data_IF_598896854352
#
_entry.id   IF_598896854352
#
_cell.length_a   1.000
_cell.length_b   1.000
_cell.length_c   1.000
_cell.angle_alpha   90.00
_cell.angle_beta   90.00
_cell.angle_gamma   90.00
#
_symmetry.space_group_name_H-M   'P 1'
#
loop_
_entity.id
_entity.type
_entity.pdbx_description
1 polymer ?
#
# COMPACT_ATOMS: atom_id res chain seq x y z
N UNK A 1 9.32 23.79 -7.00
CA UNK A 1 8.29 23.01 -6.08
C UNK A 1 7.52 23.57 -5.86
N UNK A 2 6.04 23.10 -6.09
CA UNK A 2 4.19 23.55 -5.20
C UNK A 2 4.19 22.37 -4.97
N UNK A 3 4.26 22.75 -3.41
CA UNK A 3 3.61 21.31 -2.69
C UNK A 3 2.20 21.59 -2.24
N UNK A 4 1.26 22.65 -2.97
CA UNK A 4 0.29 22.62 -3.00
C UNK A 4 -0.17 21.67 -3.88
N UNK A 5 0.48 21.84 -5.17
CA UNK A 5 0.09 20.91 -6.46
C UNK A 5 0.35 19.21 -5.61
N UNK A 6 1.37 18.96 -5.39
CA UNK A 6 2.26 18.09 -4.96
C UNK A 6 1.11 17.21 -3.91
N UNK A 7 0.93 18.06 -2.86
CA UNK A 7 -0.11 17.43 -1.56
C UNK A 7 -1.79 16.97 -2.93
N UNK A 8 -1.78 18.08 -3.26
CA UNK A 8 -3.29 17.76 -4.26
C UNK A 8 -3.16 16.26 -5.07
N UNK A 9 -2.30 16.33 -5.94
CA UNK A 9 -1.99 15.03 -6.55
C UNK A 9 -1.68 13.83 -5.76
N UNK A 10 -1.28 13.71 -4.86
CA UNK A 10 -0.58 12.36 -3.76
C UNK A 10 -2.48 12.84 -3.11
N UNK A 11 -3.13 12.91 -3.01
CA UNK A 11 -4.48 12.96 -2.51
C UNK A 11 -5.51 12.44 -3.14
N UNK A 12 -5.21 12.94 -4.62
CA UNK A 12 -5.71 12.10 -5.63
C UNK A 12 -5.55 10.53 -5.90
N UNK A 13 -4.31 10.57 -6.03
CA UNK A 13 -4.07 9.51 -6.47
C UNK A 13 -4.08 8.69 -5.06
N UNK A 14 -4.18 8.54 -3.82
CA UNK A 14 -4.16 7.72 -2.66
C UNK A 14 -5.40 7.84 -2.52
N UNK A 15 -6.33 8.31 -2.71
CA UNK A 15 -8.37 7.60 -2.39
C UNK A 15 -8.06 7.07 -4.32
N UNK A 16 -7.52 7.50 -5.31
CA UNK A 16 -8.46 6.47 -6.26
C UNK A 16 -7.40 4.51 -5.80
N UNK A 17 -6.29 4.27 -5.66
CA UNK A 17 -5.61 3.25 -5.12
C UNK A 17 -6.53 2.94 -4.08
N UNK A 18 -7.34 3.36 -3.03
CA UNK A 18 -7.67 2.85 -1.82
C UNK A 18 -9.04 2.65 -2.42
N UNK A 19 -9.80 3.24 -3.53
CA UNK A 19 -10.81 2.60 -4.20
C UNK A 19 -10.81 1.76 -4.92
N UNK A 20 -9.89 1.47 -5.75
CA UNK A 20 -9.18 0.34 -6.47
C UNK A 20 -9.49 -0.93 -5.82
N UNK A 21 -8.24 -0.90 -4.70
CA UNK A 21 -8.18 -1.97 -3.87
C UNK A 21 -9.08 -2.58 -3.21
N UNK A 22 -9.80 -1.46 -2.71
CA UNK A 22 -11.34 -1.92 -1.88
C UNK A 22 -12.38 -2.56 -3.17
N UNK A 23 -12.42 -2.30 -4.06
CA UNK A 23 -13.45 -2.58 -5.27
C UNK A 23 -12.67 -4.31 -5.44
N UNK A 24 -11.84 -4.27 -5.74
CA UNK A 24 -11.13 -5.59 -6.06
C UNK A 24 -10.85 -7.12 -5.32
N UNK A 25 -10.34 -6.35 -4.10
CA UNK A 25 -9.88 -6.65 -2.63
C UNK A 25 -10.97 -7.03 -1.98
N UNK A 26 -12.15 -6.51 -1.38
CA UNK A 26 -12.37 -6.29 -0.46
C UNK A 26 -13.07 -7.52 0.46
N UNK A 27 -13.22 -8.34 -0.53
CA UNK A 27 -13.79 -9.88 0.27
C UNK A 27 -12.58 -10.64 0.63
N UNK A 28 -11.22 -10.41 0.59
CA UNK A 28 -10.35 -10.85 1.27
C UNK A 28 -9.86 -10.26 2.89
N UNK A 29 -11.03 -9.20 2.73
CA UNK A 29 -10.91 -8.47 4.46
C UNK A 29 -10.15 -7.44 4.80
N UNK A 30 -9.72 -6.84 3.43
CA UNK A 30 -9.08 -5.54 4.26
C UNK A 30 -9.25 -5.04 5.58
N UNK A 31 -7.87 -5.04 6.32
CA UNK A 31 -7.80 -4.28 7.37
C UNK A 31 -6.58 -3.35 7.61
N UNK A 32 -5.66 -3.55 6.17
CA UNK A 32 -4.98 -1.98 6.41
C UNK A 32 -4.61 -1.40 5.28
N UNK A 33 -4.21 -0.12 5.02
CA UNK A 33 -3.93 0.88 3.94
C UNK A 33 -3.10 1.55 4.41
N UNK A 34 -1.97 1.83 3.72
CA UNK A 34 -0.63 2.61 3.66
C UNK A 34 -0.10 3.32 2.90
N UNK A 35 0.45 4.12 2.58
CA UNK A 35 1.46 5.17 1.81
C UNK A 35 2.61 5.19 2.80
N UNK A 36 4.11 4.57 2.03
CA UNK A 36 5.23 4.61 2.43
C UNK A 36 5.99 5.55 1.36
N UNK A 37 7.27 5.71 1.79
CA UNK A 37 8.30 6.19 0.12
C UNK A 37 9.13 5.39 -0.05
N UNK A 38 9.82 5.01 -0.97
CA UNK A 38 10.71 3.85 -1.39
C UNK A 38 11.84 4.43 -0.39
N UNK A 39 13.43 3.73 -0.44
CA UNK A 39 14.40 4.18 0.50
C UNK A 39 15.23 5.71 -0.19
N UNK A 40 15.21 5.77 -1.79
CA UNK A 40 15.39 6.89 -2.26
C UNK A 40 14.28 8.26 -1.80
N UNK A 41 13.25 8.48 -0.93
CA UNK A 41 12.02 9.04 -1.29
C UNK A 41 11.61 9.42 -2.07
N UNK A 42 11.67 9.23 -3.66
CA UNK A 42 11.15 9.38 -4.69
C UNK A 42 9.80 9.14 -5.11
N UNK A 43 9.52 7.77 -4.54
CA UNK A 43 8.24 7.67 -5.58
C UNK A 43 7.29 7.41 -3.51
N UNK A 44 6.02 7.69 -3.82
CA UNK A 44 4.87 7.26 -2.78
C UNK A 44 4.28 6.02 -2.60
N UNK A 45 4.35 5.00 -2.38
CA UNK A 45 4.10 3.68 -3.06
C UNK A 45 2.76 3.58 -2.04
N UNK A 46 1.82 3.23 -2.43
CA UNK A 46 0.41 2.31 -1.65
C UNK A 46 0.46 0.57 -1.52
N UNK A 47 0.08 0.51 -0.25
CA UNK A 47 0.23 -0.83 0.60
C UNK A 47 -0.70 -1.07 1.06
N UNK A 48 -1.73 -2.44 0.62
CA UNK A 48 -2.64 -3.09 1.23
C UNK A 48 -2.52 -4.26 1.90
N UNK A 49 -3.12 -4.36 3.12
CA UNK A 49 -3.12 -5.92 3.54
C UNK A 49 -4.34 -6.39 4.07
N UNK A 50 -4.38 -7.75 3.79
CA UNK A 50 -5.79 -8.49 4.16
C UNK A 50 -5.75 -9.66 4.93
N UNK A 51 -6.63 -9.42 5.97
CA UNK A 51 -6.97 -10.80 6.47
C UNK A 51 -6.40 -12.33 6.14
N UNK A 52 -7.16 -12.38 5.25
CA UNK A 52 -6.86 -13.41 4.07
C UNK A 52 -5.35 -13.78 3.66
N UNK A 53 -4.35 -13.07 3.74
CA UNK A 53 -2.82 -13.03 3.60
C UNK A 53 -2.54 -13.26 5.04
N UNK A 54 -3.05 -12.76 5.66
CA UNK A 54 -2.41 -13.23 7.47
C UNK A 54 -2.51 -14.48 7.86
N UNK A 55 -4.12 -15.01 7.46
CA UNK A 55 -4.51 -16.41 8.01
C UNK A 55 -3.85 -17.37 6.97
N UNK A 56 -3.45 -16.91 5.99
CA UNK A 56 -2.61 -17.93 5.40
C UNK A 56 -1.23 -18.11 5.47
N UNK A 57 -0.44 -17.34 5.92
CA UNK A 57 1.05 -17.39 6.43
C UNK A 57 1.21 -19.18 6.74
N UNK A 58 2.71 -18.95 5.97
CA UNK A 58 3.34 -20.33 6.20
C UNK A 58 3.69 -20.20 7.42
N UNK A 59 4.44 -21.49 7.78
CA UNK A 59 5.13 -21.88 9.67
C UNK A 59 6.14 -20.66 9.90
N UNK A 60 6.91 -20.66 8.49
CA UNK A 60 8.14 -19.69 8.44
C UNK A 60 7.77 -18.40 8.68
N UNK A 61 6.75 -17.71 7.34
CA UNK A 61 6.38 -16.52 7.69
C UNK A 61 5.41 -16.35 9.09
N UNK A 62 5.32 -16.94 9.77
CA UNK A 62 4.53 -16.83 11.37
C UNK A 62 5.56 -16.08 11.92
N UNK A 63 6.97 -16.94 12.23
CA UNK A 63 8.12 -16.23 12.60
C UNK A 63 7.70 -14.68 12.67
N UNK A 64 7.92 -14.43 11.70
CA UNK A 64 7.97 -12.72 11.11
C UNK A 64 6.72 -11.93 10.88
N UNK A 65 5.61 -12.49 12.12
CA UNK A 65 4.14 -12.25 12.19
C UNK A 65 4.05 -10.16 11.93
N UNK A 66 4.96 -9.99 13.25
CA UNK A 66 4.82 -8.38 13.72
C UNK A 66 5.40 -7.68 11.97
N UNK A 67 5.82 -8.36 11.01
CA UNK A 67 6.58 -7.86 9.97
C UNK A 67 5.22 -7.68 8.85
N UNK A 68 4.33 -8.73 8.79
CA UNK A 68 3.72 -9.41 8.30
C UNK A 68 2.41 -8.58 8.06
N UNK A 69 2.11 -8.15 9.38
CA UNK A 69 1.00 -7.12 10.28
C UNK A 69 0.88 -5.70 10.29
N UNK A 70 2.62 -5.66 10.10
CA UNK A 70 2.77 -3.97 10.12
C UNK A 70 3.77 -3.00 9.57
N UNK A 71 4.75 -4.03 8.71
CA UNK A 71 5.57 -4.02 7.57
C UNK A 71 4.50 -3.18 6.22
N UNK A 72 4.76 -2.21 5.29
CA UNK A 72 3.84 -1.79 4.39
C UNK A 72 4.43 -2.85 3.28
N UNK A 73 5.66 -2.96 3.23
CA UNK A 73 6.73 -3.94 2.36
C UNK A 73 6.36 -5.09 2.04
N UNK A 74 6.09 -5.66 3.29
CA UNK A 74 6.00 -7.28 3.77
C UNK A 74 4.41 -7.78 3.51
N UNK A 75 3.84 -6.54 2.71
CA UNK A 75 2.09 -6.67 3.22
C UNK A 75 1.79 -7.39 1.43
N UNK A 76 0.17 -8.20 0.93
CA UNK A 76 0.28 -8.99 0.36
C UNK A 76 0.43 -7.88 -1.25
N UNK A 77 -0.32 -6.84 -1.45
CA UNK A 77 -0.50 -5.79 -1.89
C UNK A 77 0.22 -5.05 -2.19
N UNK A 78 1.63 -5.28 -1.99
CA UNK A 78 3.12 -4.12 -2.03
C UNK A 78 3.16 -3.25 -3.49
N UNK A 79 2.84 -1.97 -3.41
CA UNK A 79 3.09 -1.16 -4.72
C UNK A 79 1.94 -1.24 -5.73
N UNK A 80 1.11 -2.14 -5.27
CA UNK A 80 -0.27 -1.92 -5.85
C UNK A 80 -1.49 -1.23 -5.61
N UNK A 81 -1.97 -0.34 -6.93
CA UNK A 81 -3.52 0.54 -7.08
C UNK A 81 -2.67 1.91 -7.56
N UNK A 82 -3.65 2.66 -8.23
CA UNK A 82 -3.42 3.76 -8.79
C UNK A 82 -2.73 3.73 -10.14
N UNK A 83 -2.94 2.71 -10.94
CA UNK A 83 -1.93 2.31 -11.82
C UNK A 83 -1.22 3.44 -12.34
N UNK A 84 0.15 3.75 -11.72
CA UNK A 84 1.35 4.09 -11.49
C UNK A 84 0.90 5.85 -11.78
N UNK A 85 0.17 6.02 -11.14
CA UNK A 85 -0.51 7.89 -10.92
C UNK A 85 0.82 8.49 -9.43
N UNK A 86 0.66 7.35 -8.69
CA UNK A 86 1.93 7.93 -7.90
C UNK A 86 3.44 7.41 -7.82
N UNK A 87 3.75 7.86 -9.02
CA UNK A 87 5.06 7.97 -9.23
C UNK A 87 5.02 9.58 -9.44
N UNK A 88 6.39 9.86 -8.83
CA UNK A 88 6.81 11.40 -8.77
C UNK A 88 8.08 11.41 -9.20
N UNK A 89 8.58 12.02 -10.52
CA UNK A 89 9.63 12.59 -10.43
C UNK A 89 10.08 14.23 -9.47
N UNK A 90 10.41 13.61 -8.87
CA UNK A 90 10.92 15.00 -7.76
C UNK A 90 12.17 15.88 -8.45
#
# INVERSE_FOLDING_TARGET
>A
MNFQALQTKIEKATKRAFIEMFEKHADEGIYSFALYSDEGAMTVCPATNTLDFINNLSEDEREDLPYCKFEPAEWKYEMIGADDDLEFNL
#
